data_IF_591408359916
#
_entry.id   IF_591408359916
#
_cell.length_a   1.000
_cell.length_b   1.000
_cell.length_c   1.000
_cell.angle_alpha   90.00
_cell.angle_beta   90.00
_cell.angle_gamma   90.00
#
_symmetry.space_group_name_H-M   'P 1'
#
loop_
_entity.id
_entity.type
_entity.pdbx_description
1 polymer ?
#
# COMPACT_ATOMS: atom_id res chain seq x y z
N UNK A 1 -11.03 -30.69 -41.58
CA UNK A 1 -10.64 -29.14 -41.42
C UNK A 1 -9.93 -29.13 -39.78
N UNK A 2 -8.87 -29.10 -39.52
CA UNK A 2 -8.47 -28.99 -37.85
C UNK A 2 -8.74 -27.44 -37.54
N UNK A 3 -9.39 -27.44 -36.84
CA UNK A 3 -9.26 -25.67 -35.99
C UNK A 3 -8.28 -25.50 -35.51
N UNK A 4 -6.83 -25.24 -35.46
CA UNK A 4 -6.04 -25.09 -34.54
C UNK A 4 -6.67 -24.00 -34.26
N UNK A 5 -7.36 -23.69 -33.00
CA UNK A 5 -7.55 -22.28 -31.91
C UNK A 5 -6.18 -22.12 -31.51
N UNK A 6 -5.29 -21.33 -32.19
CA UNK A 6 -4.34 -20.46 -31.71
C UNK A 6 -4.98 -19.22 -30.98
N UNK A 7 -5.27 -19.47 -29.23
CA UNK A 7 -4.88 -18.54 -28.37
C UNK A 7 -3.96 -17.81 -28.49
N UNK A 8 -4.16 -16.33 -28.91
CA UNK A 8 -3.47 -15.09 -28.86
C UNK A 8 -3.50 -15.25 -27.40
N UNK A 9 -2.23 -15.36 -26.39
CA UNK A 9 -2.20 -15.05 -24.58
C UNK A 9 -2.38 -13.45 -25.26
N UNK A 10 -3.26 -12.63 -24.92
CA UNK A 10 -3.72 -11.58 -24.91
C UNK A 10 -2.74 -11.23 -23.41
N UNK A 11 -2.42 -9.68 -23.06
CA UNK A 11 -1.56 -9.87 -21.93
C UNK A 11 -2.64 -9.36 -21.14
N UNK A 12 -3.04 -9.55 -20.09
CA UNK A 12 -4.07 -9.82 -19.46
C UNK A 12 -3.97 -9.68 -17.60
N UNK A 13 -4.32 -8.85 -16.96
CA UNK A 13 -3.66 -8.82 -15.09
C UNK A 13 -5.00 -9.76 -14.54
N UNK A 14 -4.29 -10.42 -13.56
CA UNK A 14 -4.77 -10.77 -12.25
C UNK A 14 -5.70 -10.33 -11.89
N UNK A 15 -6.86 -10.24 -11.14
CA UNK A 15 -7.26 -9.38 -10.23
C UNK A 15 -6.13 -9.26 -8.84
N UNK A 16 -6.42 -8.23 -8.38
CA UNK A 16 -5.43 -7.92 -7.12
C UNK A 16 -5.83 -8.33 -6.12
N UNK A 17 -5.05 -9.21 -5.84
CA UNK A 17 -4.80 -9.81 -4.74
C UNK A 17 -4.48 -8.83 -3.57
N UNK A 18 -5.02 -8.42 -2.08
CA UNK A 18 -4.89 -7.64 -0.38
C UNK A 18 -4.18 -9.09 -0.18
N UNK A 19 -2.74 -8.20 0.50
CA UNK A 19 -1.39 -8.61 1.25
C UNK A 19 -1.59 -8.21 2.77
N UNK A 20 -2.48 -8.25 3.29
CA UNK A 20 -2.65 -7.97 4.67
C UNK A 20 -1.24 -8.25 5.68
N UNK A 21 -0.84 -9.59 5.48
CA UNK A 21 -0.31 -10.07 6.43
C UNK A 21 1.26 -9.36 5.84
N UNK A 22 1.54 -8.60 4.71
CA UNK A 22 2.70 -7.72 4.70
C UNK A 22 3.28 -7.05 6.02
N UNK A 23 4.73 -7.68 6.63
CA UNK A 23 5.06 -7.07 7.55
C UNK A 23 5.23 -5.24 7.19
N UNK A 24 4.86 -4.47 8.33
CA UNK A 24 5.46 -3.22 8.44
C UNK A 24 7.18 -2.98 8.42
N UNK A 25 7.61 -2.60 7.73
CA UNK A 25 9.11 -2.36 8.00
C UNK A 25 9.33 -0.91 8.96
N UNK A 26 8.32 -0.14 9.82
CA UNK A 26 8.52 0.29 10.82
C UNK A 26 7.00 0.01 11.69
N UNK A 27 7.56 0.26 12.89
CA UNK A 27 6.10 0.16 13.83
C UNK A 27 5.70 1.20 14.28
N UNK A 28 6.42 2.17 13.78
CA UNK A 28 5.71 3.37 14.57
C UNK A 28 5.71 4.89 13.23
N UNK A 29 5.05 6.02 13.71
CA UNK A 29 5.18 7.33 12.82
C UNK A 29 4.49 7.23 11.35
N UNK A 30 3.30 6.22 10.68
CA UNK A 30 3.05 5.91 9.82
C UNK A 30 4.18 6.64 8.71
N UNK A 31 5.61 6.27 9.46
CA UNK A 31 6.92 6.22 8.23
C UNK A 31 7.29 5.29 7.32
N UNK A 32 6.31 4.12 7.26
CA UNK A 32 6.53 3.01 6.45
C UNK A 32 5.81 2.95 5.79
N UNK A 33 5.80 1.52 4.81
CA UNK A 33 5.15 1.32 3.09
C UNK A 33 5.55 0.12 3.20
N UNK A 34 4.65 -0.92 3.20
CA UNK A 34 4.03 -2.19 3.25
C UNK A 34 3.62 -2.46 1.50
N UNK A 35 3.35 -3.50 1.06
CA UNK A 35 2.79 -3.62 -0.50
C UNK A 35 1.11 -4.08 0.52
N UNK A 36 0.44 -3.66 -0.66
CA UNK A 36 -0.90 -3.52 0.18
C UNK A 36 -1.78 -5.00 -0.80
N UNK A 37 -1.42 -4.91 -1.58
CA UNK A 37 -2.36 -5.94 -2.76
C UNK A 37 -0.79 -6.08 -4.43
N UNK A 38 -1.28 -7.81 -4.47
CA UNK A 38 -0.55 -8.00 -5.43
C UNK A 38 -0.81 -8.06 -6.32
N UNK A 39 -0.63 -8.28 -7.94
CA UNK A 39 -1.19 -9.06 -9.17
C UNK A 39 -0.18 -9.21 -9.88
N UNK A 40 -0.67 -10.22 -10.96
CA UNK A 40 -0.16 -10.83 -11.96
C UNK A 40 -0.45 -10.98 -13.28
N UNK A 41 0.55 -11.31 -14.38
CA UNK A 41 0.37 -10.75 -15.61
C UNK A 41 0.53 -12.09 -16.40
N UNK A 42 -0.30 -12.43 -17.45
CA UNK A 42 -0.02 -13.31 -17.95
C UNK A 42 0.22 -12.63 -19.30
N UNK A 43 1.52 -12.72 -19.79
CA UNK A 43 2.14 -12.24 -20.86
C UNK A 43 2.88 -10.40 -21.37
N UNK A 44 3.01 -9.63 -22.13
CA UNK A 44 3.48 -8.52 -21.63
C UNK A 44 2.26 -7.55 -20.98
N UNK A 45 2.40 -7.27 -19.98
CA UNK A 45 1.64 -6.25 -19.21
C UNK A 45 2.61 -5.16 -19.00
N UNK A 46 1.72 -3.91 -18.91
CA UNK A 46 2.26 -2.16 -18.85
C UNK A 46 1.48 -2.17 -17.46
N UNK A 47 1.95 -1.31 -16.52
CA UNK A 47 1.88 -1.08 -15.03
C UNK A 47 2.56 -1.46 -14.04
N UNK A 48 1.84 -1.00 -12.70
CA UNK A 48 2.50 -1.47 -11.53
C UNK A 48 1.49 -3.33 -11.01
N UNK A 49 2.46 -4.38 -10.75
CA UNK A 49 2.18 -5.30 -10.33
C UNK A 49 2.04 -5.38 -8.59
N UNK A 50 2.36 -4.19 -8.05
CA UNK A 50 2.28 -4.04 -6.51
C UNK A 50 1.75 -2.75 -6.47
N UNK A 51 0.94 -2.82 -5.03
CA UNK A 51 0.10 -1.36 -4.85
C UNK A 51 0.67 -1.05 -3.24
N UNK A 52 0.87 -0.26 -2.86
CA UNK A 52 1.57 0.10 -1.44
C UNK A 52 0.66 0.85 -0.48
N UNK A 53 1.01 0.86 0.26
CA UNK A 53 0.13 1.40 1.62
C UNK A 53 1.08 1.89 2.63
N UNK A 54 0.78 3.19 3.18
CA UNK A 54 1.81 3.12 4.76
C UNK A 54 0.79 2.57 5.82
N UNK A 55 2.13 2.50 6.86
CA UNK A 55 1.59 1.67 8.18
C UNK A 55 3.15 2.12 9.19
N UNK A 56 2.06 1.53 9.97
CA UNK A 56 3.16 1.83 11.46
C UNK A 56 2.32 3.21 12.28
N UNK A 57 0.95 2.87 12.55
CA UNK A 57 0.04 4.09 13.00
C UNK A 57 0.44 4.53 13.97
N UNK A 58 0.96 4.05 15.23
CA UNK A 58 1.47 4.09 16.28
C UNK A 58 2.69 5.03 16.87
N UNK A 59 2.21 6.15 17.35
CA UNK A 59 3.40 7.45 17.74
C UNK A 59 4.76 6.83 18.13
N UNK A 60 5.66 7.28 17.10
CA UNK A 60 7.28 7.10 17.90
C UNK A 60 7.69 7.90 19.11
N UNK A 61 8.29 7.42 19.87
CA UNK A 61 8.50 8.05 20.95
C UNK A 61 10.21 8.47 20.96
N UNK A 62 10.46 9.54 21.39
CA UNK A 62 11.88 10.14 21.66
C UNK A 62 12.80 9.42 21.15
N UNK A 63 13.97 9.34 20.71
CA UNK A 63 14.30 10.67 19.82
C UNK A 63 13.98 10.54 18.54
N UNK A 64 13.02 9.50 17.72
CA UNK A 64 12.19 10.00 16.86
C UNK A 64 11.43 10.69 16.75
N UNK A 65 11.25 11.27 15.29
CA UNK A 65 10.05 11.93 14.72
C UNK A 65 8.66 11.12 15.15
N UNK A 66 7.76 11.69 16.00
CA UNK A 66 6.75 11.40 16.67
C UNK A 66 5.70 10.55 15.55
N UNK A 67 5.70 11.55 14.29
CA UNK A 67 5.15 11.33 13.11
C UNK A 67 6.45 11.95 11.92
N UNK A 68 5.61 10.95 10.76
CA UNK A 68 6.28 11.26 9.47
C UNK A 68 5.73 12.33 8.46
N UNK A 69 6.27 12.80 7.94
CA UNK A 69 5.48 14.13 7.22
C UNK A 69 4.78 13.67 7.01
N UNK A 70 3.25 14.47 6.58
CA UNK A 70 1.99 13.82 6.23
C UNK A 70 1.18 13.71 7.28
N UNK A 71 1.63 13.09 8.12
CA UNK A 71 1.30 12.85 9.27
C UNK A 71 1.10 14.00 10.53
N UNK A 72 -0.04 13.69 11.51
CA UNK A 72 0.43 14.68 12.71
C UNK A 72 -0.19 13.85 14.17
N UNK A 73 -0.30 14.37 15.27
CA UNK A 73 -0.91 13.50 16.49
C UNK A 73 -2.51 13.66 16.43
N UNK A 74 -3.19 12.50 16.46
CA UNK A 74 -4.57 12.63 16.40
C UNK A 74 -4.93 11.54 17.54
N UNK A 75 -6.01 11.74 18.24
CA UNK A 75 -6.63 11.32 19.04
C UNK A 75 -8.04 10.35 18.28
N UNK A 76 -7.68 9.04 18.74
CA UNK A 76 -8.69 8.35 18.24
C UNK A 76 -9.85 8.48 18.74
N UNK A 77 -11.05 7.30 17.98
CA UNK A 77 -12.63 7.17 18.99
C UNK A 77 -11.89 6.14 19.42
N UNK A 78 -11.25 5.60 19.65
CA UNK A 78 -10.43 4.53 20.38
C UNK A 78 -9.87 5.48 21.97
N UNK A 79 -10.08 6.44 22.21
CA UNK A 79 -8.54 7.08 23.28
C UNK A 79 -7.48 7.30 22.76
N UNK A 80 -6.85 6.35 21.90
CA UNK A 80 -5.44 6.07 21.75
C UNK A 80 -4.85 7.41 21.01
N UNK A 81 -3.96 7.85 21.01
CA UNK A 81 -3.05 8.53 20.37
C UNK A 81 -2.41 7.80 19.10
N UNK A 82 -2.84 8.27 17.75
CA UNK A 82 -1.78 7.56 16.62
C UNK A 82 -1.90 8.91 15.58
N UNK A 83 -0.85 8.81 14.75
CA UNK A 83 -0.54 9.76 13.36
C UNK A 83 -1.78 9.35 12.77
N UNK A 84 -2.07 10.37 12.32
CA UNK A 84 -3.19 10.49 11.31
C UNK A 84 -2.43 11.42 10.75
N UNK A 85 -3.72 11.13 9.03
CA UNK A 85 -3.56 12.03 7.98
C UNK A 85 -3.48 13.48 8.10
N UNK A 86 -2.68 14.28 7.78
CA UNK A 86 -3.14 15.75 7.25
C UNK A 86 -4.30 15.54 6.34
N UNK A 87 -5.20 16.16 6.38
CA UNK A 87 -5.97 16.44 5.51
C UNK A 87 -5.79 17.21 4.27
N UNK A 88 -4.90 17.92 4.16
CA UNK A 88 -4.30 18.89 3.43
C UNK A 88 -3.29 18.12 2.38
N UNK A 89 -2.44 16.77 2.85
CA UNK A 89 -1.27 16.14 2.32
C UNK A 89 -2.10 14.98 1.95
N UNK A 90 -2.00 14.73 0.31
CA UNK A 90 -3.08 13.37 0.29
C UNK A 90 -1.67 12.21 0.70
N UNK A 91 -1.97 10.99 1.15
CA UNK A 91 -1.38 9.39 1.44
C UNK A 91 0.32 9.46 0.34
N UNK A 92 0.87 9.46 0.87
CA UNK A 92 1.93 8.71 0.08
C UNK A 92 2.30 8.23 -0.62
N UNK A 93 1.46 6.94 -0.85
CA UNK A 93 1.08 6.33 -1.16
C UNK A 93 0.07 5.70 -2.26
N UNK A 94 -0.99 7.13 -2.34
CA UNK A 94 -1.97 7.49 -3.33
C UNK A 94 -1.07 7.15 -4.96
N UNK A 95 -1.49 6.22 -5.35
CA UNK A 95 -1.11 6.09 -6.53
C UNK A 95 -2.06 6.12 -7.50
N UNK A 96 -2.59 6.86 -8.10
CA UNK A 96 -3.35 7.10 -9.22
C UNK A 96 -4.08 5.50 -10.34
#
# INVERSE_FOLDING_TARGET
VLFILIAAVLAQWSAWTETPDTPCPVTCGYCGVRVAATRTCTGVCSGPSQRYEECGAQMCLWPNKTCCPGYIKGLLPSREFECVAIASIPAKTTIA
#
